data_IF_355843382575
#
_entry.id   IF_355843382575
#
_cell.length_a   1.000
_cell.length_b   1.000
_cell.length_c   1.000
_cell.angle_alpha   90.00
_cell.angle_beta   90.00
_cell.angle_gamma   90.00
#
_symmetry.space_group_name_H-M   'P 1'
#
loop_
_entity.id
_entity.type
_entity.pdbx_description
1 polymer ?
#
# COMPACT_ATOMS: atom_id res chain seq x y z
N UNK A 1 -19.32 36.38 3.29
CA UNK A 1 -17.55 35.83 3.66
C UNK A 1 -17.90 34.19 4.20
N UNK A 2 -18.89 34.15 4.74
CA UNK A 2 -18.99 32.70 5.45
C UNK A 2 -19.09 31.49 4.89
N UNK A 3 -19.74 31.97 3.44
CA UNK A 3 -20.33 30.91 2.82
C UNK A 3 -19.39 30.51 1.63
N UNK A 4 -18.06 31.39 1.66
CA UNK A 4 -17.46 32.02 0.61
C UNK A 4 -16.47 30.54 1.18
N UNK A 5 -16.16 30.89 2.42
CA UNK A 5 -15.05 30.01 2.79
C UNK A 5 -15.54 28.47 3.31
N UNK A 6 -16.64 28.45 3.54
CA UNK A 6 -16.77 27.24 3.53
C UNK A 6 -16.82 26.34 2.38
N UNK A 7 -17.15 27.05 1.25
CA UNK A 7 -17.30 26.39 -0.70
C UNK A 7 -15.49 26.45 -0.85
N UNK A 8 -14.84 26.94 0.01
CA UNK A 8 -13.21 26.35 -0.41
C UNK A 8 -12.96 25.94 0.57
N UNK A 9 -12.97 25.46 1.95
CA UNK A 9 -12.74 24.37 2.36
C UNK A 9 -13.27 23.11 1.79
N UNK A 10 -13.80 22.68 1.32
CA UNK A 10 -14.79 21.52 0.62
C UNK A 10 -13.71 21.47 -0.48
N UNK A 11 -13.47 22.28 -1.54
CA UNK A 11 -12.82 22.24 -2.93
C UNK A 11 -11.94 21.57 -1.75
N UNK A 12 -10.92 22.17 -1.00
CA UNK A 12 -9.50 21.98 -0.57
C UNK A 12 -9.56 20.79 -0.36
N UNK A 13 -10.70 19.50 0.88
CA UNK A 13 -10.48 18.46 0.86
C UNK A 13 -11.44 17.45 -0.18
N UNK A 14 -11.84 18.03 -1.10
CA UNK A 14 -11.98 17.18 -2.28
C UNK A 14 -11.37 17.08 -3.30
N UNK A 15 -9.73 17.86 -3.42
CA UNK A 15 -8.73 17.80 -4.41
C UNK A 15 -7.80 16.47 -4.28
N UNK A 16 -7.92 15.26 -4.99
CA UNK A 16 -7.01 13.94 -4.80
C UNK A 16 -5.75 14.69 -5.14
N UNK A 17 -5.63 14.68 -3.38
CA UNK A 17 -3.83 15.01 -3.35
C UNK A 17 -2.85 13.95 -4.18
N UNK A 18 -2.43 14.43 -5.45
CA UNK A 18 -1.70 13.53 -6.19
C UNK A 18 -0.39 13.42 -5.08
N UNK A 19 -0.49 12.67 -4.13
CA UNK A 19 1.05 12.13 -3.90
C UNK A 19 1.58 10.78 -4.32
N UNK A 20 2.48 11.13 -4.82
CA UNK A 20 3.40 10.01 -5.39
C UNK A 20 3.80 9.31 -4.82
N UNK A 21 3.18 7.93 -4.80
CA UNK A 21 3.33 6.81 -3.81
C UNK A 21 4.83 6.66 -4.00
N UNK A 22 5.22 6.01 -2.96
CA UNK A 22 6.94 5.08 -2.49
C UNK A 22 6.43 3.78 -2.19
N UNK A 23 7.40 3.30 -2.75
CA UNK A 23 7.18 2.06 -3.11
C UNK A 23 8.87 1.37 -2.00
N UNK A 24 9.25 0.00 -1.64
CA UNK A 24 10.47 -0.22 -1.48
C UNK A 24 10.54 -1.00 -3.39
N UNK A 25 11.74 -0.67 -3.77
CA UNK A 25 11.75 -1.20 -5.08
C UNK A 25 12.84 -2.10 -5.14
N UNK A 26 13.68 -3.63 -5.08
CA UNK A 26 14.60 -4.45 -5.00
C UNK A 26 14.00 -5.96 -5.31
N UNK A 27 15.52 -6.76 -5.88
CA UNK A 27 15.51 -7.72 -5.92
C UNK A 27 16.71 -8.33 -4.90
N UNK A 28 16.20 -9.53 -3.81
CA UNK A 28 17.49 -9.84 -3.29
C UNK A 28 16.77 -11.67 -2.76
N UNK A 29 17.99 -12.33 -3.04
CA UNK A 29 17.78 -14.15 -2.47
C UNK A 29 18.01 -13.75 -1.02
N UNK A 30 16.36 -14.15 -0.11
CA UNK A 30 16.23 -13.84 0.73
C UNK A 30 15.01 -13.03 0.87
N UNK A 31 14.18 -12.84 2.50
CA UNK A 31 13.36 -12.85 2.91
C UNK A 31 12.59 -11.43 3.05
N UNK A 32 13.38 -10.52 2.71
CA UNK A 32 13.10 -9.17 3.02
C UNK A 32 14.67 -8.30 1.60
N UNK A 33 14.10 -7.17 1.35
CA UNK A 33 14.66 -6.19 0.65
C UNK A 33 14.21 -4.92 0.86
N UNK A 34 14.98 -3.71 1.26
CA UNK A 34 14.41 -2.20 1.26
C UNK A 34 15.39 -1.61 0.36
N UNK A 35 14.89 -1.02 -0.60
CA UNK A 35 15.31 0.31 -1.61
C UNK A 35 14.03 1.30 -1.70
N UNK A 36 13.83 2.32 -0.66
CA UNK A 36 12.52 3.14 -1.15
C UNK A 36 13.07 4.16 -2.49
N UNK A 37 11.78 4.15 -3.31
CA UNK A 37 11.94 5.19 -4.60
C UNK A 37 10.53 5.24 -4.48
N UNK A 38 10.40 6.13 -5.45
CA UNK A 38 9.19 7.28 -5.50
C UNK A 38 8.74 6.61 -6.83
N UNK A 39 7.92 6.15 -7.05
CA UNK A 39 6.96 5.46 -8.18
C UNK A 39 6.70 6.40 -9.43
N UNK A 40 6.43 5.70 -10.68
CA UNK A 40 5.80 6.78 -11.93
C UNK A 40 4.68 6.91 -11.30
N UNK A 41 3.53 8.02 -11.85
CA UNK A 41 2.76 8.37 -12.01
C UNK A 41 1.81 7.36 -12.36
N UNK A 42 1.95 6.32 -13.16
CA UNK A 42 0.97 5.41 -13.35
C UNK A 42 1.04 4.42 -12.44
N UNK A 43 1.81 4.05 -11.84
CA UNK A 43 1.84 3.25 -10.64
C UNK A 43 0.86 3.55 -9.77
N UNK A 44 -0.04 3.05 -9.17
CA UNK A 44 -0.65 3.23 -7.49
C UNK A 44 -0.48 2.05 -6.66
N UNK A 45 -0.13 0.72 -6.88
CA UNK A 45 0.28 -0.52 -6.08
C UNK A 45 1.68 -0.41 -6.12
N UNK A 46 1.85 -0.74 -4.49
CA UNK A 46 3.20 -1.80 -4.40
C UNK A 46 3.62 -2.77 -4.60
N UNK A 47 3.91 -3.72 -5.59
CA UNK A 47 3.98 -4.87 -5.35
C UNK A 47 4.60 -5.84 -4.60
N UNK A 48 4.66 -6.82 -4.19
CA UNK A 48 5.96 -7.87 -3.55
C UNK A 48 5.95 -9.10 -3.80
N UNK A 49 6.75 -9.53 -4.37
CA UNK A 49 6.68 -11.02 -4.83
C UNK A 49 7.94 -11.59 -4.24
N UNK A 50 7.00 -13.30 -3.92
CA UNK A 50 8.14 -14.11 -3.16
C UNK A 50 7.98 -15.32 -3.68
N UNK A 51 9.47 -15.75 -4.59
CA UNK A 51 9.53 -17.07 -5.25
C UNK A 51 10.57 -17.67 -4.28
N UNK A 52 9.89 -18.83 -3.92
CA UNK A 52 10.57 -19.55 -3.30
C UNK A 52 10.97 -21.02 -3.68
N UNK A 53 12.03 -21.26 -3.89
CA UNK A 53 13.01 -22.24 -4.70
C UNK A 53 13.30 -23.45 -3.87
N UNK A 54 12.94 -23.81 -2.47
CA UNK A 54 12.74 -24.19 -1.35
C UNK A 54 12.13 -23.79 -0.41
N UNK A 55 11.73 -24.49 1.04
CA UNK A 55 10.98 -24.07 1.49
C UNK A 55 11.75 -22.97 2.36
N UNK A 56 13.59 -22.98 2.75
CA UNK A 56 14.37 -22.04 3.13
C UNK A 56 14.80 -21.18 2.29
N UNK A 57 14.81 -21.35 0.99
CA UNK A 57 15.53 -20.24 0.07
C UNK A 57 14.22 -19.96 -0.55
N UNK A 58 14.48 -18.45 -0.52
CA UNK A 58 13.06 -17.54 -1.34
C UNK A 58 14.33 -16.32 -1.88
N UNK A 59 13.54 -15.74 -3.19
CA UNK A 59 13.89 -14.53 -3.49
C UNK A 59 12.81 -13.61 -3.67
N UNK A 60 12.75 -12.28 -3.10
CA UNK A 60 11.89 -11.07 -2.60
C UNK A 60 11.95 -10.56 -4.11
N UNK A 61 10.89 -10.23 -4.78
CA UNK A 61 11.15 -8.45 -5.33
C UNK A 61 10.00 -8.09 -5.25
N UNK A 62 10.17 -6.60 -5.25
CA UNK A 62 9.10 -5.30 -4.92
C UNK A 62 9.49 -4.38 -6.20
N UNK A 63 8.36 -3.93 -6.84
CA UNK A 63 7.92 -3.21 -7.43
C UNK A 63 6.55 -2.33 -7.10
N UNK A 64 7.06 -0.95 -8.43
CA UNK A 64 6.08 -0.23 -8.37
C UNK A 64 5.24 -0.78 -9.74
N UNK A 65 3.88 -1.09 -9.73
CA UNK A 65 3.03 -1.18 -10.58
C UNK A 65 1.59 -0.75 -10.91
N UNK A 66 0.78 -0.55 -11.66
CA UNK A 66 -0.29 -0.06 -12.30
C UNK A 66 -1.59 -1.00 -11.86
N UNK A 67 -1.28 -2.37 -11.73
CA UNK A 67 -2.31 -2.90 -11.05
C UNK A 67 -1.82 -3.75 -10.50
N UNK A 68 -2.41 -4.50 -9.94
CA UNK A 68 -1.87 -5.83 -8.90
C UNK A 68 -2.60 -7.13 -8.54
N UNK A 69 -2.30 -8.61 -8.87
CA UNK A 69 -3.11 -8.91 -8.82
C UNK A 69 -2.58 -10.31 -7.09
N UNK A 70 -3.12 -10.47 -5.90
CA UNK A 70 -2.52 -10.83 -5.00
C UNK A 70 -2.38 -12.64 -5.44
N UNK A 71 -1.97 -13.52 -5.07
CA UNK A 71 -1.46 -14.87 -4.87
C UNK A 71 -1.00 -15.63 -4.27
N UNK A 72 -1.76 -16.41 -3.62
CA UNK A 72 -2.09 -17.13 -2.27
C UNK A 72 -1.14 -17.92 -2.84
N UNK A 73 -0.46 -18.78 -1.82
CA UNK A 73 0.70 -20.40 -2.16
C UNK A 73 -0.87 -20.97 -1.52
N UNK A 74 -1.40 -21.55 -1.56
CA UNK A 74 -2.65 -22.91 -1.81
C UNK A 74 -1.84 -24.37 -0.89
N UNK A 75 -0.51 -24.61 -1.00
CA UNK A 75 0.11 -25.51 -0.81
C UNK A 75 0.27 -26.99 -1.91
N UNK A 76 -0.88 -26.68 -2.71
CA UNK A 76 -0.86 -28.04 -3.16
C UNK A 76 -0.66 -27.65 -5.20
N UNK A 77 -0.99 -26.43 -5.30
CA UNK A 77 -0.23 -26.07 -6.57
C UNK A 77 0.71 -25.37 -6.49
N UNK A 78 1.50 -26.03 -8.00
CA UNK A 78 2.64 -25.61 -7.85
C UNK A 78 3.16 -24.31 -8.35
N UNK A 79 2.39 -22.89 -7.82
CA UNK A 79 2.27 -21.65 -7.53
C UNK A 79 4.12 -21.28 -6.50
N UNK A 80 4.75 -21.73 -6.72
CA UNK A 80 6.34 -21.54 -5.78
C UNK A 80 6.11 -19.76 -5.94
N UNK A 81 5.02 -19.22 -5.76
CA UNK A 81 5.45 -17.60 -6.12
C UNK A 81 4.58 -16.74 -5.75
N UNK A 82 4.14 -16.33 -4.43
CA UNK A 82 3.28 -15.25 -3.75
C UNK A 82 3.18 -13.68 -4.09
N UNK A 83 2.42 -13.66 -4.41
CA UNK A 83 1.89 -11.66 -4.97
C UNK A 83 1.22 -11.39 -3.60
N UNK A 84 1.65 -10.07 -3.38
CA UNK A 84 0.97 -8.85 -2.65
C UNK A 84 0.71 -7.75 -2.58
N UNK A 85 -0.15 -7.07 -2.45
CA UNK A 85 -0.07 -5.76 -3.40
C UNK A 85 -0.95 -4.63 -2.24
N UNK A 86 -0.38 -3.50 -1.82
CA UNK A 86 -1.26 -2.19 -1.00
C UNK A 86 -0.68 -0.79 -1.77
N UNK A 87 -1.17 0.07 -1.32
CA UNK A 87 -1.48 1.22 -1.96
C UNK A 87 -1.02 2.33 -1.32
N UNK A 88 0.03 2.34 0.01
CA UNK A 88 0.22 3.27 1.25
C UNK A 88 1.89 3.70 0.87
N UNK A 89 2.01 4.37 1.30
CA UNK A 89 3.43 5.22 1.59
C UNK A 89 4.22 3.62 2.11
N UNK A 90 5.46 3.43 1.44
CA UNK A 90 6.20 2.13 1.71
C UNK A 90 5.97 0.92 2.28
N UNK A 91 4.60 0.44 2.07
CA UNK A 91 3.58 0.07 2.48
C UNK A 91 4.47 -1.99 2.08
N UNK A 92 4.95 -2.02 1.26
CA UNK A 92 5.76 -3.42 0.96
C UNK A 92 6.65 -3.15 1.49
N UNK A 93 7.23 -2.61 2.66
CA UNK A 93 7.83 -2.57 3.33
C UNK A 93 8.29 -3.74 4.70
N UNK A 94 7.10 -4.34 4.93
CA UNK A 94 6.53 -5.39 6.33
C UNK A 94 6.96 -6.52 5.57
N UNK A 95 7.70 -7.09 6.23
CA UNK A 95 7.33 -8.29 6.34
C UNK A 95 6.29 -9.57 7.10
N UNK A 96 5.53 -9.67 5.98
CA UNK A 96 3.76 -9.97 6.13
C UNK A 96 3.88 -11.19 7.79
N UNK A 97 3.63 -9.98 8.77
CA UNK A 97 3.66 -10.58 9.87
C UNK A 97 3.27 -9.55 10.79
N UNK A 98 1.55 -8.90 10.70
CA UNK A 98 0.74 -8.31 11.12
C UNK A 98 -0.23 -7.96 9.97
N UNK A 99 -1.30 -8.67 10.02
CA UNK A 99 -2.79 -8.31 9.41
C UNK A 99 -3.28 -6.86 10.55
N UNK A 100 -2.98 -5.71 10.76
CA UNK A 100 -3.89 -4.82 11.74
C UNK A 100 -3.65 -3.69 11.32
N UNK A 101 -5.06 -3.75 10.29
CA UNK A 101 -5.76 -2.65 10.15
C UNK A 101 -6.22 -1.81 10.96
N UNK A 102 -5.78 -0.74 11.09
CA UNK A 102 -6.22 -0.09 11.91
C UNK A 102 -6.73 1.58 11.18
N UNK A 103 -7.59 1.45 9.68
CA UNK A 103 -8.81 2.77 10.36
C UNK A 103 -8.30 4.02 10.62
N UNK A 104 -8.26 4.77 9.67
CA UNK A 104 -8.18 5.79 9.30
C UNK A 104 -10.07 6.76 9.57
N UNK A 105 -10.84 5.98 10.12
CA UNK A 105 -11.82 6.55 10.96
C UNK A 105 -12.30 5.99 12.18
N UNK A 106 -12.43 7.59 13.25
CA UNK A 106 -13.11 8.45 12.99
C UNK A 106 -13.00 10.00 14.13
N UNK A 107 -12.51 10.23 13.00
CA UNK A 107 -12.13 12.22 13.75
C UNK A 107 -13.03 12.97 13.33
N UNK A 108 -14.35 12.29 12.60
CA UNK A 108 -15.64 13.32 12.42
C UNK A 108 -16.78 13.54 13.00
N UNK A 109 -16.70 12.33 14.22
CA UNK A 109 -18.12 12.45 14.94
C UNK A 109 -18.16 13.23 16.28
N UNK A 110 -17.07 13.86 16.57
CA UNK A 110 -16.99 15.02 17.94
C UNK A 110 -17.80 16.48 17.45
N UNK A 111 -17.74 16.77 16.24
CA UNK A 111 -18.23 18.27 16.33
C UNK A 111 -19.72 18.80 15.75
N UNK A 112 -20.26 17.30 16.00
CA UNK A 112 -21.92 17.32 15.32
C UNK A 112 -22.94 17.64 17.09
N UNK A 113 -22.09 17.07 18.36
CA UNK A 113 -22.61 16.99 19.21
C UNK A 113 -22.66 18.27 20.05
N UNK A 114 -22.10 19.42 20.05
CA UNK A 114 -21.84 20.54 20.43
C UNK A 114 -23.30 21.54 19.41
N UNK A 115 -23.53 21.19 18.99
CA UNK A 115 -24.84 21.79 18.26
C UNK A 115 -26.38 21.50 18.52
N UNK A 116 -26.30 20.22 18.84
CA UNK A 116 -28.12 19.71 19.51
C UNK A 116 -27.86 20.53 20.51
#
# INVERSE_FOLDING_TARGET
MALLLTLFLVALVGLPLAQALECHVCAYNGDNCFNPMRCPAMATYCMTTRTYYTPTKMKVSKSCVPRCFETVYDGYSKHASTTACCQYYLCNGASFATLGGLALGPILLATLWDLL
#
